data_IF_514717186002
#
_entry.id   IF_514717186002
#
_cell.length_a   1.000
_cell.length_b   1.000
_cell.length_c   1.000
_cell.angle_alpha   90.00
_cell.angle_beta   90.00
_cell.angle_gamma   90.00
#
_symmetry.space_group_name_H-M   'P 1'
#
loop_
_entity.id
_entity.type
_entity.pdbx_description
1 polymer ?
#
# COMPACT_ATOMS: atom_id res chain seq x y z
N UNK A 1 -51.48 23.75 37.61
CA UNK A 1 -50.46 24.58 37.04
C UNK A 1 -49.52 23.22 35.97
N UNK A 2 -49.74 23.54 35.04
CA UNK A 2 -49.03 22.39 33.74
C UNK A 2 -47.66 22.47 33.80
N UNK A 3 -46.67 21.73 33.85
CA UNK A 3 -45.30 22.14 33.54
C UNK A 3 -45.16 20.64 33.03
N UNK A 4 -45.21 20.66 31.36
CA UNK A 4 -44.62 19.51 30.68
C UNK A 4 -42.92 20.09 29.65
N UNK A 5 -42.04 19.45 30.40
CA UNK A 5 -40.64 20.06 29.59
C UNK A 5 -40.48 18.92 28.91
N UNK A 6 -40.24 19.74 27.78
CA UNK A 6 -40.08 18.48 26.28
C UNK A 6 -38.61 19.18 26.20
N UNK A 7 -38.07 18.17 26.33
CA UNK A 7 -36.48 18.67 25.79
C UNK A 7 -36.19 18.07 24.72
N UNK A 8 -36.16 18.36 23.48
CA UNK A 8 -35.48 18.60 22.21
C UNK A 8 -34.34 19.24 22.15
N UNK A 9 -34.05 19.10 20.90
CA UNK A 9 -32.66 20.30 20.14
C UNK A 9 -31.24 18.79 20.97
N UNK A 10 -30.56 18.53 19.81
CA UNK A 10 -30.39 18.73 18.17
C UNK A 10 -29.18 17.83 18.39
N UNK A 11 -29.41 16.59 17.58
CA UNK A 11 -27.77 15.60 16.54
C UNK A 11 -27.66 16.39 15.47
N UNK A 12 -26.47 17.39 15.89
CA UNK A 12 -25.51 17.71 14.78
C UNK A 12 -25.10 16.48 14.08
N UNK A 13 -25.36 15.94 13.35
CA UNK A 13 -24.54 14.80 12.11
C UNK A 13 -23.74 15.58 11.37
N UNK A 14 -22.29 16.11 12.18
CA UNK A 14 -21.57 16.40 11.14
C UNK A 14 -21.19 15.64 9.69
N UNK A 15 -22.05 15.84 8.65
CA UNK A 15 -22.02 14.68 7.23
C UNK A 15 -20.87 15.83 6.75
N UNK A 16 -19.37 15.24 7.10
CA UNK A 16 -18.27 15.98 6.22
C UNK A 16 -18.82 15.75 4.83
N UNK A 17 -19.30 16.17 3.92
CA UNK A 17 -19.26 15.93 2.34
C UNK A 17 -17.78 15.85 1.75
N UNK A 18 -17.61 14.80 1.88
CA UNK A 18 -16.35 14.44 0.73
C UNK A 18 -16.29 15.53 -0.49
N UNK A 19 -15.46 16.52 -0.87
CA UNK A 19 -15.53 17.15 -2.03
C UNK A 19 -15.32 15.84 -3.14
N UNK A 20 -16.42 15.80 -4.16
CA UNK A 20 -15.91 15.50 -5.21
C UNK A 20 -14.90 16.02 -5.91
N UNK A 21 -13.35 16.42 -6.11
CA UNK A 21 -12.51 17.30 -6.71
C UNK A 21 -12.62 16.70 -8.39
N UNK A 22 -13.37 17.49 -8.78
CA UNK A 22 -13.54 17.81 -10.15
C UNK A 22 -12.11 19.01 -10.48
N UNK A 23 -11.03 18.27 -11.56
CA UNK A 23 -9.78 19.17 -11.59
C UNK A 23 -10.26 20.54 -11.93
N UNK A 24 -10.23 21.77 -10.92
CA UNK A 24 -9.54 23.08 -11.91
C UNK A 24 -8.07 23.23 -11.52
N UNK A 25 -7.28 23.43 -12.35
CA UNK A 25 -5.56 24.00 -12.46
C UNK A 25 -5.49 25.39 -12.00
N UNK A 26 -4.88 25.07 -10.74
CA UNK A 26 -3.61 26.41 -10.43
C UNK A 26 -2.74 25.64 -8.99
N UNK A 27 -1.88 25.85 -9.30
CA UNK A 27 -0.36 26.35 -8.45
C UNK A 27 -0.46 26.22 -7.10
N UNK A 28 0.25 25.83 -6.25
CA UNK A 28 1.05 25.44 -4.85
C UNK A 28 0.62 26.72 -3.95
N UNK A 29 0.52 25.49 -2.61
CA UNK A 29 1.25 25.93 -1.22
C UNK A 29 0.68 24.78 -0.86
N UNK A 30 1.92 24.46 0.53
CA UNK A 30 1.81 23.04 0.98
C UNK A 30 1.48 23.28 2.27
N UNK A 31 0.74 22.38 3.17
CA UNK A 31 0.73 21.85 4.32
C UNK A 31 0.37 20.90 4.52
N UNK A 32 1.33 19.94 5.33
CA UNK A 32 1.69 18.48 5.52
C UNK A 32 0.62 18.68 6.77
N UNK A 33 -0.65 17.99 6.98
CA UNK A 33 -0.78 17.13 8.26
C UNK A 33 -2.45 16.34 8.05
N UNK A 34 -1.95 15.23 8.01
CA UNK A 34 -2.65 13.95 8.84
C UNK A 34 -2.03 12.81 8.55
N UNK A 35 -1.56 12.09 9.15
CA UNK A 35 -1.20 10.74 8.84
C UNK A 35 -2.24 9.70 9.69
N UNK A 36 -2.81 9.09 8.67
CA UNK A 36 -3.64 7.86 8.82
C UNK A 36 -3.86 7.09 7.66
N UNK A 37 -3.65 5.63 8.40
CA UNK A 37 -3.77 4.33 7.65
C UNK A 37 -4.13 4.66 5.93
N UNK A 38 -3.15 4.34 5.21
CA UNK A 38 -3.83 3.52 3.40
C UNK A 38 -4.39 4.43 2.80
N UNK A 39 -3.98 6.16 2.74
CA UNK A 39 -4.67 7.16 1.80
C UNK A 39 -5.05 6.49 0.22
N UNK A 40 -6.57 6.35 0.08
CA UNK A 40 -6.79 5.98 -1.32
C UNK A 40 -6.66 7.45 -2.22
N UNK A 41 -5.47 7.26 -3.14
CA UNK A 41 -5.39 8.24 -4.51
C UNK A 41 -5.29 8.02 -5.76
N UNK A 42 -6.13 8.34 -6.59
CA UNK A 42 -5.87 8.55 -8.21
C UNK A 42 -4.65 8.92 -8.76
N UNK A 43 -4.09 8.29 -9.03
CA UNK A 43 -2.54 8.26 -9.90
C UNK A 43 -2.48 9.35 -10.97
N UNK A 44 -1.52 10.27 -10.58
CA UNK A 44 -2.23 11.40 -11.61
C UNK A 44 -0.34 12.37 -12.00
N UNK A 45 -0.38 12.01 -13.37
CA UNK A 45 0.94 12.34 -13.90
C UNK A 45 1.27 13.78 -14.03
N UNK A 46 2.44 14.35 -13.56
CA UNK A 46 3.01 15.65 -13.86
C UNK A 46 3.50 15.33 -15.67
N UNK A 47 3.11 16.56 -16.18
CA UNK A 47 3.85 16.57 -18.02
C UNK A 47 4.91 17.27 -17.72
N UNK A 48 6.57 16.28 -18.33
CA UNK A 48 7.39 17.14 -18.56
C UNK A 48 8.81 16.15 -18.35
N UNK A 49 9.25 15.81 -19.45
CA UNK A 49 10.95 15.20 -19.22
C UNK A 49 11.28 13.81 -19.36
N UNK A 50 11.47 13.89 -20.88
CA UNK A 50 12.31 12.69 -20.96
C UNK A 50 13.78 12.43 -20.21
N UNK A 51 14.16 11.59 -19.79
CA UNK A 51 14.72 10.87 -19.43
C UNK A 51 14.69 9.64 -18.26
N UNK A 52 15.44 8.35 -19.08
CA UNK A 52 15.39 6.89 -18.33
C UNK A 52 15.12 6.31 -16.90
N UNK A 53 13.18 6.34 -17.27
CA UNK A 53 12.54 6.38 -15.88
C UNK A 53 12.87 4.57 -15.63
N UNK A 54 13.50 4.96 -14.23
CA UNK A 54 13.23 3.97 -13.55
C UNK A 54 12.00 3.94 -13.16
N UNK A 55 11.04 2.68 -13.41
CA UNK A 55 9.62 2.91 -13.48
C UNK A 55 9.12 3.14 -11.94
N UNK A 56 9.05 4.16 -11.38
CA UNK A 56 8.58 4.57 -10.16
C UNK A 56 7.46 4.60 -9.79
N UNK A 57 6.33 3.84 -11.05
CA UNK A 57 5.09 3.60 -10.43
C UNK A 57 3.91 5.14 -10.79
N UNK A 58 4.60 5.93 -11.33
CA UNK A 58 4.01 7.67 -11.43
C UNK A 58 3.02 7.80 -12.79
N UNK A 59 3.32 6.34 -14.00
CA UNK A 59 2.66 6.61 -15.44
C UNK A 59 1.31 6.97 -15.16
N UNK A 60 0.83 7.00 -16.58
CA UNK A 60 -0.71 7.03 -17.07
C UNK A 60 -1.57 5.89 -17.12
N UNK A 61 -2.03 5.37 -16.71
CA UNK A 61 -2.44 3.85 -17.45
C UNK A 61 -2.97 4.00 -18.16
N UNK A 62 -3.70 2.99 -19.23
CA UNK A 62 -4.11 1.88 -20.69
C UNK A 62 -5.34 2.14 -20.21
N UNK A 63 -6.31 3.18 -21.21
CA UNK A 63 -7.81 2.45 -20.93
C UNK A 63 -7.81 1.70 -21.65
N UNK A 64 -8.49 0.04 -21.88
CA UNK A 64 -9.20 -0.47 -22.80
C UNK A 64 -10.51 -0.05 -23.01
N UNK A 65 -11.21 0.03 -22.12
CA UNK A 65 -12.79 0.51 -22.05
C UNK A 65 -13.57 1.67 -21.73
N UNK A 66 -13.24 2.89 -22.47
CA UNK A 66 -13.97 4.25 -21.83
C UNK A 66 -13.64 4.63 -20.35
N UNK A 67 -12.52 4.12 -19.60
CA UNK A 67 -12.22 4.25 -18.35
C UNK A 67 -11.53 5.65 -18.59
N UNK A 68 -11.80 6.64 -17.71
CA UNK A 68 -11.20 7.75 -17.47
C UNK A 68 -10.18 8.21 -16.38
N UNK A 69 -10.17 6.91 -15.28
CA UNK A 69 -9.96 6.99 -14.24
C UNK A 69 -8.80 6.20 -14.43
N UNK A 70 -7.23 6.42 -13.84
CA UNK A 70 -6.26 5.81 -13.83
C UNK A 70 -5.89 4.67 -12.91
N UNK A 71 -5.31 4.00 -12.48
CA UNK A 71 -5.68 2.85 -11.51
C UNK A 71 -5.52 3.40 -9.88
N UNK A 72 -5.67 2.64 -9.13
CA UNK A 72 -5.96 3.38 -7.36
C UNK A 72 -4.88 3.18 -7.12
N UNK A 73 -3.85 3.63 -6.32
CA UNK A 73 -2.84 3.48 -5.24
C UNK A 73 -3.52 3.79 -3.59
N UNK A 74 -2.81 2.53 -2.99
CA UNK A 74 -2.94 3.01 -1.41
C UNK A 74 -1.34 3.71 -1.27
N UNK A 75 -1.60 4.10 -0.63
CA UNK A 75 -0.43 5.13 -0.28
C UNK A 75 -0.12 5.02 1.09
N UNK A 76 1.49 4.47 1.52
CA UNK A 76 2.15 4.49 2.33
C UNK A 76 1.54 3.56 3.64
N UNK A 77 1.29 2.62 3.09
CA UNK A 77 1.16 0.96 3.86
C UNK A 77 2.53 0.92 4.38
N UNK A 78 2.53 1.42 6.12
CA UNK A 78 3.53 0.89 7.32
C UNK A 78 2.86 0.04 7.84
N UNK A 79 3.88 -1.08 8.34
CA UNK A 79 3.61 -2.28 8.95
C UNK A 79 5.22 -2.74 10.08
N UNK A 80 4.69 -3.03 11.19
CA UNK A 80 6.03 -4.00 11.93
C UNK A 80 6.45 -5.30 11.11
N UNK A 81 7.39 -6.06 11.32
CA UNK A 81 7.76 -7.05 10.83
C UNK A 81 7.32 -8.47 11.88
N UNK A 82 7.74 -9.61 11.79
CA UNK A 82 7.02 -10.67 12.14
C UNK A 82 7.73 -11.38 13.05
N UNK A 83 9.07 -11.15 12.74
CA UNK A 83 10.31 -11.86 13.64
C UNK A 83 11.02 -11.53 14.19
N UNK A 84 10.71 -12.67 15.74
CA UNK A 84 10.85 -12.51 17.13
C UNK A 84 9.93 -12.32 18.01
N UNK A 85 9.72 -11.96 19.22
CA UNK A 85 8.88 -11.84 20.42
C UNK A 85 7.70 -11.37 19.66
N UNK A 86 6.84 -10.95 19.15
CA UNK A 86 6.47 -10.19 18.01
C UNK A 86 4.94 -9.93 19.41
N UNK A 87 5.13 -8.90 20.09
CA UNK A 87 3.93 -7.98 20.72
C UNK A 87 3.18 -7.36 20.20
N UNK A 88 3.62 -7.19 18.60
CA UNK A 88 3.19 -6.55 17.93
C UNK A 88 1.97 -7.28 16.40
N UNK A 89 2.39 -8.78 16.84
CA UNK A 89 1.25 -8.79 15.81
C UNK A 89 -0.13 -9.68 16.17
N UNK A 90 -0.75 -9.61 14.82
CA UNK A 90 -1.99 -9.51 14.44
C UNK A 90 -1.90 -11.61 15.33
N UNK A 91 -3.05 -11.85 16.81
CA UNK A 91 -2.39 -13.33 16.97
C UNK A 91 -3.03 -14.32 15.65
N UNK A 92 -3.69 -14.22 15.00
CA UNK A 92 -3.87 -14.52 13.43
C UNK A 92 -4.95 -13.66 12.55
N UNK A 93 -4.42 -13.75 11.53
CA UNK A 93 -4.93 -12.96 10.42
C UNK A 93 -3.54 -12.05 9.88
N UNK A 94 -3.95 -11.43 8.42
CA UNK A 94 -2.97 -10.49 7.68
C UNK A 94 -2.23 -9.71 8.58
N UNK A 95 -1.06 -8.89 8.06
CA UNK A 95 -0.29 -8.08 8.78
C UNK A 95 -1.29 -6.49 8.38
N UNK A 96 -1.60 -6.57 6.97
CA UNK A 96 -2.77 -5.57 6.90
C UNK A 96 -3.73 -6.13 5.73
N UNK A 97 -5.27 -5.47 6.69
CA UNK A 97 -6.25 -5.99 5.34
C UNK A 97 -7.09 -4.79 4.38
N UNK A 98 -7.21 -4.50 3.55
CA UNK A 98 -7.73 -3.67 3.14
C UNK A 98 -9.43 -3.52 3.71
N UNK A 99 -9.87 -4.90 4.11
CA UNK A 99 -11.30 -4.56 5.13
C UNK A 99 -11.18 -3.80 5.95
N UNK A 100 -9.92 -3.84 6.94
CA UNK A 100 -10.27 -2.83 8.19
C UNK A 100 -9.19 -1.90 7.82
N UNK A 101 -8.65 -1.36 7.32
CA UNK A 101 -7.59 -0.63 7.06
C UNK A 101 -8.03 0.63 6.31
N UNK A 102 -9.12 0.32 5.24
CA UNK A 102 -9.52 1.20 4.71
C UNK A 102 -11.02 1.47 4.92
N UNK A 103 -11.52 2.70 4.75
CA UNK A 103 -12.95 2.75 4.99
C UNK A 103 -13.79 2.70 4.28
N UNK A 104 -15.09 2.10 4.99
CA UNK A 104 -16.16 1.66 4.70
C UNK A 104 -16.72 1.92 3.02
N UNK A 105 -16.91 3.37 3.46
CA UNK A 105 -17.03 4.00 2.18
C UNK A 105 -16.02 3.80 0.97
N UNK A 106 -14.81 3.63 1.23
CA UNK A 106 -14.14 3.87 0.21
C UNK A 106 -13.92 2.33 -0.56
N UNK A 107 -14.82 1.26 0.13
CA UNK A 107 -14.52 -0.29 -0.57
C UNK A 107 -14.70 -0.44 -1.41
N UNK A 108 -15.66 0.23 -2.22
CA UNK A 108 -16.27 0.18 -3.12
C UNK A 108 -15.11 0.37 -5.02
N UNK A 109 -14.15 0.65 -4.23
CA UNK A 109 -12.59 0.83 -5.47
C UNK A 109 -12.06 -0.62 -6.17
N UNK A 110 -12.99 -1.39 -4.70
CA UNK A 110 -11.99 -3.15 -4.97
C UNK A 110 -12.88 -3.88 -5.60
N UNK A 111 -14.30 -3.12 -6.54
CA UNK A 111 -15.27 -3.36 -6.98
C UNK A 111 -14.56 -4.13 -9.03
N UNK A 112 -14.91 -5.40 -9.15
CA UNK A 112 -14.36 -5.41 -10.74
C UNK A 112 -15.54 -6.93 -10.46
N UNK A 113 -15.23 -7.11 -12.20
CA UNK A 113 -16.41 -8.01 -12.48
C UNK A 113 -15.47 -9.29 -13.10
N UNK A 114 -14.34 -8.86 -13.63
CA UNK A 114 -13.30 -10.00 -14.72
C UNK A 114 -11.91 -9.70 -14.16
N UNK A 115 -11.77 -8.24 -14.29
CA UNK A 115 -10.15 -7.85 -14.00
C UNK A 115 -9.58 -7.36 -12.94
N UNK A 116 -8.62 -7.84 -11.97
CA UNK A 116 -8.18 -7.49 -10.78
C UNK A 116 -6.87 -7.46 -10.73
N UNK A 117 -5.92 -6.64 -11.46
CA UNK A 117 -4.47 -6.18 -11.36
C UNK A 117 -3.83 -5.64 -10.12
N UNK A 118 -2.75 -5.91 -9.80
CA UNK A 118 -1.74 -5.68 -8.19
C UNK A 118 -0.34 -5.52 -8.51
N UNK A 119 0.29 -3.96 -8.07
CA UNK A 119 1.61 -4.16 -7.94
C UNK A 119 2.05 -3.37 -7.19
N UNK A 120 3.30 -3.84 -6.64
CA UNK A 120 3.46 -3.01 -5.00
C UNK A 120 4.85 -2.18 -5.23
N UNK A 121 4.78 -1.02 -4.57
CA UNK A 121 5.63 0.21 -4.95
C UNK A 121 6.41 -0.05 -3.57
N UNK A 122 7.87 -0.57 -2.97
CA UNK A 122 8.39 0.03 -2.36
C UNK A 122 8.98 1.38 -1.66
N UNK A 123 8.92 1.28 -0.85
CA UNK A 123 9.25 3.04 -0.04
C UNK A 123 10.15 2.91 1.08
N UNK A 124 11.46 4.11 1.29
CA UNK A 124 12.61 4.24 2.38
C UNK A 124 11.27 4.05 3.28
N UNK A 125 12.04 3.48 4.57
CA UNK A 125 11.67 3.34 5.78
C UNK A 125 11.24 3.98 6.48
N UNK A 126 10.37 4.04 7.17
CA UNK A 126 9.39 4.79 7.85
C UNK A 126 10.26 6.18 8.92
N UNK A 127 9.84 6.99 9.38
CA UNK A 127 11.40 7.69 10.14
C UNK A 127 10.54 7.70 11.63
N UNK A 128 11.46 7.34 12.08
CA UNK A 128 11.35 6.98 13.52
C UNK A 128 10.48 7.78 14.77
N UNK A 129 9.79 7.75 15.36
CA UNK A 129 8.90 8.06 16.51
C UNK A 129 7.95 9.09 16.00
N UNK A 130 7.74 9.35 14.55
CA UNK A 130 6.77 10.42 13.37
C UNK A 130 6.14 9.60 12.78
N UNK A 131 6.12 8.31 12.80
CA UNK A 131 5.34 7.33 12.06
C UNK A 131 4.54 6.62 12.35
N UNK A 132 3.42 6.15 12.43
CA UNK A 132 2.55 5.08 13.31
C UNK A 132 2.48 3.57 12.03
N UNK A 133 2.68 2.35 12.37
CA UNK A 133 1.85 1.42 11.99
C UNK A 133 0.53 1.08 11.52
N UNK A 134 0.05 0.27 10.48
CA UNK A 134 -1.30 -0.09 10.27
C UNK A 134 -2.02 0.14 11.36
N UNK A 135 -1.68 -0.28 12.79
CA UNK A 135 -2.28 -1.04 13.93
C UNK A 135 -2.10 -0.14 15.00
N UNK A 136 -1.52 1.69 14.43
CA UNK A 136 -1.42 2.43 15.74
C UNK A 136 -0.28 2.59 16.33
N UNK A 137 0.43 1.20 16.33
CA UNK A 137 1.82 1.18 17.09
C UNK A 137 3.30 2.29 16.54
N UNK A 138 3.50 3.00 17.14
CA UNK A 138 4.77 3.66 16.84
C UNK A 138 6.11 2.66 15.95
N UNK A 139 6.76 3.44 15.21
CA UNK A 139 8.07 2.92 14.74
C UNK A 139 9.14 3.35 15.63
N UNK A 140 8.98 2.79 16.58
CA UNK A 140 10.29 3.41 17.94
C UNK A 140 11.43 2.98 17.24
N UNK A 141 12.03 2.33 16.52
CA UNK A 141 13.23 2.31 16.40
C UNK A 141 13.90 2.93 15.26
N UNK A 142 15.39 2.65 14.75
CA UNK A 142 15.89 3.79 14.13
C UNK A 142 15.29 2.87 12.88
N UNK A 143 15.18 3.23 11.59
CA UNK A 143 14.68 3.09 9.70
C UNK A 143 16.40 2.00 9.89
N UNK A 144 16.24 0.75 10.09
CA UNK A 144 17.03 -0.07 8.94
C UNK A 144 16.54 0.32 7.81
N UNK A 145 18.07 0.96 7.14
CA UNK A 145 18.51 0.88 5.59
C UNK A 145 17.92 -0.02 5.25
N UNK A 146 16.90 -0.49 4.57
CA UNK A 146 16.89 -1.53 3.34
C UNK A 146 16.59 -0.77 2.52
N UNK A 147 17.19 -1.78 1.08
CA UNK A 147 16.98 -1.07 -0.33
C UNK A 147 16.36 -2.07 -1.17
N UNK A 148 15.99 -3.31 -0.72
CA UNK A 148 15.03 -4.08 -1.31
C UNK A 148 13.84 -4.29 0.07
N UNK A 149 12.17 -4.43 -0.49
CA UNK A 149 11.46 -5.31 -0.21
C UNK A 149 10.55 -6.47 -1.08
N UNK A 150 10.39 -7.18 -0.18
CA UNK A 150 9.54 -8.30 -0.78
C UNK A 150 8.03 -8.81 -0.34
N UNK A 151 7.38 -8.57 -0.60
CA UNK A 151 5.19 -8.40 0.08
C UNK A 151 4.97 -9.75 -0.48
N UNK A 152 4.18 -10.33 0.10
CA UNK A 152 3.26 -11.32 0.35
C UNK A 152 2.07 -11.02 0.12
N UNK A 153 1.59 -10.72 -1.04
CA UNK A 153 -0.26 -10.24 -1.14
C UNK A 153 -1.26 -11.20 -1.26
N UNK A 154 -2.21 -11.43 -0.67
CA UNK A 154 -3.42 -12.67 -0.88
C UNK A 154 -4.84 -11.32 -1.31
N UNK A 155 -5.39 -11.78 -2.68
CA UNK A 155 -6.92 -10.87 -3.01
C UNK A 155 -7.44 -12.12 -2.64
N UNK A 156 -8.63 -11.77 -1.72
CA UNK A 156 -9.74 -13.29 -1.95
C UNK A 156 -11.55 -11.84 -1.69
N UNK A 157 -11.74 -12.78 -1.95
CA UNK A 157 -13.84 -12.58 -1.57
C UNK A 157 -13.66 -11.24 0.03
N UNK A 158 -14.83 -10.79 -0.03
CA UNK A 158 -14.56 -9.90 1.61
C UNK A 158 -15.16 -11.14 2.74
N UNK A 159 -15.83 -12.31 2.16
CA UNK A 159 -16.00 -13.15 3.12
C UNK A 159 -15.20 -14.75 1.98
N UNK A 160 -14.31 -15.00 2.70
CA UNK A 160 -14.10 -16.36 2.38
C UNK A 160 -12.13 -16.52 2.68
N UNK A 161 -11.78 -17.58 2.04
CA UNK A 161 -10.48 -17.32 2.03
C UNK A 161 -9.90 -16.88 0.77
N UNK A 162 -8.02 -16.93 0.63
CA UNK A 162 -7.16 -16.31 -0.04
C UNK A 162 -8.07 -16.90 -1.50
N UNK A 163 -7.89 -16.09 -2.56
CA UNK A 163 -8.28 -16.70 -3.62
C UNK A 163 -6.93 -16.95 -4.48
N UNK A 164 -5.80 -16.26 -4.47
CA UNK A 164 -4.91 -15.59 -4.78
C UNK A 164 -4.04 -15.27 -3.86
N UNK A 165 -2.79 -15.96 -4.23
CA UNK A 165 -1.33 -15.16 -2.98
C UNK A 165 -0.39 -14.80 -4.31
N UNK A 166 0.10 -14.00 -4.37
CA UNK A 166 1.44 -13.15 -4.56
C UNK A 166 2.52 -12.98 -4.56
N UNK A 167 3.60 -13.78 -4.44
CA UNK A 167 4.86 -13.06 -3.88
C UNK A 167 5.18 -12.00 -4.72
N UNK A 168 5.29 -10.79 -4.18
CA UNK A 168 6.02 -9.90 -5.29
C UNK A 168 7.43 -9.11 -4.75
N UNK A 169 8.64 -9.94 -5.54
CA UNK A 169 9.98 -10.45 -4.62
C UNK A 169 10.76 -8.98 -5.23
N UNK A 170 11.83 -8.91 -4.22
CA UNK A 170 12.66 -7.51 -4.49
C UNK A 170 12.86 -6.73 -5.14
N UNK A 171 11.72 -5.74 -4.86
CA UNK A 171 10.98 -4.61 -5.48
C UNK A 171 11.97 -3.77 -4.72
N UNK A 172 13.07 -3.22 -5.14
CA UNK A 172 13.76 -1.76 -4.99
C UNK A 172 13.07 -0.58 -4.77
N UNK A 173 13.75 0.24 -3.58
CA UNK A 173 13.02 1.04 -2.92
C UNK A 173 12.74 1.98 -4.09
N UNK A 174 11.71 2.68 -3.53
CA UNK A 174 10.61 3.70 -4.94
C UNK A 174 10.98 3.36 -6.17
N UNK A 175 10.48 2.10 -6.50
CA UNK A 175 10.47 1.16 -7.85
C UNK A 175 9.26 0.55 -7.54
N UNK A 176 8.63 -0.19 -8.67
CA UNK A 176 7.66 -0.90 -8.90
C UNK A 176 7.95 -2.04 -9.12
N UNK A 177 7.25 -3.01 -8.57
CA UNK A 177 7.39 -4.58 -8.76
C UNK A 177 6.72 -4.74 -10.28
N UNK A 178 6.56 -6.31 -10.68
CA UNK A 178 5.92 -6.73 -11.67
C UNK A 178 4.68 -6.31 -11.66
N UNK A 179 3.18 -5.91 -12.44
CA UNK A 179 2.08 -6.12 -12.17
C UNK A 179 1.98 -7.83 -12.50
N UNK A 180 0.74 -8.27 -11.15
CA UNK A 180 0.25 -9.46 -11.04
C UNK A 180 -1.40 -9.49 -11.46
N UNK A 181 -1.76 -9.90 -12.93
CA UNK A 181 -3.04 -10.05 -13.16
C UNK A 181 -3.63 -11.43 -12.54
N UNK A 182 -4.50 -10.73 -11.94
CA UNK A 182 -5.48 -11.84 -11.20
C UNK A 182 -6.86 -11.56 -12.07
N UNK A 183 -7.10 -12.81 -12.84
CA UNK A 183 -8.65 -13.43 -13.10
C UNK A 183 -9.13 -13.73 -12.07
N UNK A 184 -10.52 -12.52 -11.83
CA UNK A 184 -11.58 -12.93 -10.88
C UNK A 184 -12.88 -12.89 -12.04
N UNK A 185 -13.94 -13.81 -10.96
CA UNK A 185 -14.81 -14.07 -11.19
C UNK A 185 -15.56 -13.00 -10.44
N UNK A 186 -16.63 -12.43 -11.22
CA UNK A 186 -17.77 -11.15 -10.81
C UNK A 186 -18.04 -11.55 -9.08
N UNK A 187 -17.92 -10.92 -8.72
CA UNK A 187 -17.97 -10.77 -7.09
C UNK A 187 -19.23 -10.07 -6.99
N UNK A 188 -20.29 -10.10 -6.52
CA UNK A 188 -21.00 -8.80 -6.24
C UNK A 188 -20.83 -8.04 -5.09
N UNK A 189 -19.74 -8.10 -4.13
CA UNK A 189 -18.88 -7.36 -3.21
C UNK A 189 -17.49 -6.91 -3.55
N UNK A 190 -16.87 -5.84 -2.97
CA UNK A 190 -15.66 -5.51 -3.80
C UNK A 190 -14.36 -6.74 -2.77
N UNK A 191 -13.28 -7.39 -3.82
CA UNK A 191 -12.33 -7.71 -3.10
C UNK A 191 -11.26 -6.81 -2.24
N UNK A 192 -11.07 -8.04 -1.15
CA UNK A 192 -10.01 -7.82 -0.52
C UNK A 192 -8.38 -7.81 -0.62
N UNK A 193 -7.66 -7.18 -0.31
CA UNK A 193 -6.31 -7.39 -0.20
C UNK A 193 -5.60 -7.45 1.42
N UNK A 194 -4.87 -8.67 1.26
CA UNK A 194 -4.33 -8.93 2.39
C UNK A 194 -2.74 -8.75 2.11
N UNK A 195 -2.08 -8.71 3.26
CA UNK A 195 -0.65 -8.35 2.61
C UNK A 195 -0.06 -9.81 4.14
N UNK A 196 0.23 -10.34 3.66
CA UNK A 196 0.62 -11.97 4.68
C UNK A 196 1.76 -11.76 5.11
N UNK A 197 2.99 -11.32 4.67
CA UNK A 197 4.13 -11.41 5.02
C UNK A 197 4.88 -10.23 4.67
N UNK A 198 6.05 -9.68 4.78
CA UNK A 198 7.28 -8.85 4.39
C UNK A 198 8.44 -9.00 4.65
N UNK A 199 9.43 -8.80 3.84
CA UNK A 199 10.42 -9.05 3.87
C UNK A 199 11.63 -7.81 3.47
N UNK A 200 12.91 -7.69 3.65
CA UNK A 200 13.47 -7.34 3.58
C UNK A 200 15.52 -7.44 3.04
N UNK A 201 15.84 -6.67 2.84
CA UNK A 201 17.66 -6.83 2.44
C UNK A 201 18.60 -6.40 3.38
N UNK A 202 17.94 -6.43 4.60
CA UNK A 202 18.85 -5.72 6.15
C UNK A 202 20.14 -6.22 6.39
N UNK A 203 20.22 -7.61 6.25
CA UNK A 203 21.76 -8.38 6.65
C UNK A 203 22.90 -7.78 5.30
N UNK A 204 22.33 -7.70 4.54
CA UNK A 204 23.51 -7.08 3.56
C UNK A 204 24.09 -5.60 3.52
N UNK A 205 22.82 -4.67 3.84
CA UNK A 205 22.70 -2.85 4.37
C UNK A 205 23.79 -3.17 5.46
N UNK A 206 23.39 -4.00 6.62
CA UNK A 206 23.97 -3.81 7.64
C UNK A 206 25.68 -4.20 7.64
N UNK A 207 25.86 -5.11 6.85
CA UNK A 207 27.39 -5.74 6.51
C UNK A 207 27.90 -4.66 5.62
N UNK A 208 27.54 -4.33 4.74
CA UNK A 208 27.95 -3.04 3.98
C UNK A 208 28.26 -2.30 4.82
N UNK A 209 27.83 -1.11 5.45
CA UNK A 209 28.15 -0.45 6.55
C UNK A 209 28.75 -0.59 7.58
N UNK A 210 29.24 -1.78 8.38
CA UNK A 210 30.28 -2.32 8.74
C UNK A 210 31.37 -2.52 8.22
N UNK A 211 31.53 -1.95 7.03
CA UNK A 211 33.19 -1.76 6.01
C UNK A 211 33.04 -3.50 5.53
N UNK A 212 31.63 -4.47 5.63
CA UNK A 212 32.55 -5.84 4.74
C UNK A 212 32.01 -5.81 3.32
N UNK A 213 32.92 -6.17 2.56
CA UNK A 213 32.74 -6.50 1.08
C UNK A 213 31.30 -7.71 1.17
N UNK A 214 31.22 -6.80 -0.24
CA UNK A 214 29.43 -8.03 -0.72
C UNK A 214 29.60 -9.25 -0.53
N UNK A 215 30.84 -9.64 -1.00
CA UNK A 215 31.53 -11.18 -0.84
C UNK A 215 31.74 -11.72 0.40
N UNK A 216 31.69 -10.57 1.46
CA UNK A 216 32.11 -11.12 3.03
C UNK A 216 31.02 -11.92 3.84
N UNK A 217 30.05 -11.75 3.46
CA UNK A 217 28.59 -12.50 4.16
C UNK A 217 28.55 -13.86 3.76
N UNK A 218 28.93 -15.19 4.08
CA UNK A 218 29.00 -16.10 3.71
C UNK A 218 29.84 -16.60 2.55
N UNK A 219 30.61 -15.49 1.78
CA UNK A 219 30.98 -15.68 0.14
C UNK A 219 29.91 -16.06 -0.89
N UNK A 220 28.90 -15.31 -0.52
CA UNK A 220 27.52 -14.82 -1.45
C UNK A 220 27.53 -13.71 -2.11
N UNK A 221 27.41 -14.01 -3.46
CA UNK A 221 27.11 -12.71 -4.92
C UNK A 221 25.66 -11.91 -4.29
N UNK A 222 24.94 -12.82 -3.30
CA UNK A 222 23.35 -12.68 -3.45
C UNK A 222 23.24 -11.85 -2.10
N UNK A 223 22.09 -11.13 -1.58
CA UNK A 223 21.47 -10.46 -0.63
C UNK A 223 20.22 -11.23 -0.34
N UNK A 224 20.37 -12.02 0.90
CA UNK A 224 18.72 -12.89 0.95
C UNK A 224 17.98 -11.87 1.65
N UNK A 225 16.72 -11.96 1.37
CA UNK A 225 15.50 -11.46 1.52
C UNK A 225 15.21 -11.98 3.02
N UNK A 226 15.18 -11.51 3.89
CA UNK A 226 15.08 -11.63 5.49
C UNK A 226 13.45 -11.36 6.14
N UNK A 227 12.82 -11.97 7.22
CA UNK A 227 11.89 -11.26 7.45
C UNK A 227 11.90 -10.31 8.30
N UNK A 228 11.25 -9.12 8.51
CA UNK A 228 10.81 -8.02 8.90
C UNK A 228 10.99 -8.30 10.44
N UNK A 229 11.77 -7.60 11.50
CA UNK A 229 11.87 -7.54 12.73
C UNK A 229 11.06 -7.19 13.76
N UNK A 230 9.92 -7.71 14.33
CA UNK A 230 8.83 -6.72 14.55
C UNK A 230 8.98 -5.85 15.17
N UNK A 231 10.50 -5.62 16.12
CA UNK A 231 10.78 -3.88 16.44
C UNK A 231 10.36 -2.61 15.28
N UNK A 232 10.66 -3.56 13.96
CA UNK A 232 11.26 -2.41 12.77
C UNK A 232 10.09 -2.49 12.13
N UNK A 233 10.16 -0.96 11.02
CA UNK A 233 9.17 -0.94 10.41
C UNK A 233 9.23 -0.51 8.87
N UNK A 234 8.64 -1.36 7.92
CA UNK A 234 8.29 -1.09 6.66
C UNK A 234 7.69 -0.20 5.92
N UNK A 235 7.64 0.35 4.88
CA UNK A 235 7.00 1.59 4.14
C UNK A 235 6.80 0.70 2.64
N UNK A 236 5.31 0.65 2.27
CA UNK A 236 5.09 0.31 0.62
C UNK A 236 3.99 1.00 0.29
N UNK A 237 3.82 0.93 -0.94
CA UNK A 237 2.03 1.37 -1.72
C UNK A 237 1.66 -0.05 -2.53
N UNK A 238 0.47 -0.16 -2.31
CA UNK A 238 -0.39 -1.21 -3.27
C UNK A 238 -0.82 -0.30 -4.41
N UNK A 239 -0.81 -0.53 -5.87
CA UNK A 239 -1.05 -0.01 -6.71
C UNK A 239 -2.02 -1.35 -7.56
N UNK A 240 -3.67 -0.97 -7.56
CA UNK A 240 -4.28 -1.88 -8.55
C UNK A 240 -5.28 -1.31 -9.48
N UNK A 241 -5.63 -1.79 -10.61
CA UNK A 241 -6.54 -1.85 -11.13
C UNK A 241 -7.81 -2.62 -11.64
N UNK A 242 -8.82 -2.29 -11.95
CA UNK A 242 -9.98 -2.64 -11.70
C UNK A 242 -10.62 -2.78 -13.03
N UNK A 243 -11.87 -3.30 -13.19
CA UNK A 243 -12.74 -3.25 -14.66
C UNK A 243 -12.94 -1.28 -15.03
N UNK A 244 -12.55 -1.02 -13.89
CA UNK A 244 -13.43 0.37 -14.20
C UNK A 244 -12.09 1.69 -13.79
N UNK A 245 -11.32 1.03 -14.24
CA UNK A 245 -10.28 1.63 -14.02
C UNK A 245 -9.36 1.65 -15.58
N UNK A 246 -8.11 2.59 -15.69
CA UNK A 246 -7.16 2.26 -16.75
C UNK A 246 -6.23 1.34 -15.59
N UNK A 247 -6.15 0.40 -17.38
CA UNK A 247 -5.09 -0.57 -16.34
C UNK A 247 -3.79 0.02 -16.20
N UNK A 248 -2.31 -0.72 -15.68
CA UNK A 248 -1.43 -0.25 -16.09
C UNK A 248 -0.51 -0.39 -17.71
N UNK A 249 0.18 0.59 -17.84
CA UNK A 249 0.69 0.95 -19.28
C UNK A 249 1.30 -0.74 -19.73
N UNK A 250 1.51 -0.47 -21.18
CA UNK A 250 1.78 -1.85 -21.60
C UNK A 250 3.02 -2.14 -21.45
N UNK A 251 4.39 -0.63 -21.08
CA UNK A 251 5.39 -0.88 -20.66
C UNK A 251 6.02 -1.53 -18.93
N UNK A 252 4.89 -1.21 -18.21
CA UNK A 252 4.74 -2.32 -16.77
C UNK A 252 4.75 -3.73 -17.60
N UNK A 253 6.00 -3.82 -16.75
CA UNK A 253 6.30 -5.87 -16.57
C UNK A 253 5.57 -6.55 -15.90
N UNK A 254 5.19 -7.07 -16.44
CA UNK A 254 4.15 -8.64 -15.57
C UNK A 254 5.02 -10.01 -15.50
N UNK A 255 4.14 -10.74 -14.69
CA UNK A 255 4.50 -11.67 -14.50
C UNK A 255 4.51 -12.71 -15.98
#
# INVERSE_FOLDING_TARGET
>A
MKATLTILISLMILSGCMQKKSVNRSSSSGNLSNDSVGTVTNGGGNTGGSSGSTNDGTEEGEADAGQTTDYYSLDNIVLHGTTGDNRYNPQSGPLWSSLTNISSDDQQIFQTDSRFNVRVRARSAPSKNETKDAHGNWCDTYPSAYTKLSVDVCVRKQTGSCIYTQRFSEIGINTVSKVKEFTVQSSGQPLVIDVLGVQWDYSCTYHKEGGGSETDYYGQTYCPMDAVWFSRCVKFDIQFATDYTKNFPASAPRY
#
